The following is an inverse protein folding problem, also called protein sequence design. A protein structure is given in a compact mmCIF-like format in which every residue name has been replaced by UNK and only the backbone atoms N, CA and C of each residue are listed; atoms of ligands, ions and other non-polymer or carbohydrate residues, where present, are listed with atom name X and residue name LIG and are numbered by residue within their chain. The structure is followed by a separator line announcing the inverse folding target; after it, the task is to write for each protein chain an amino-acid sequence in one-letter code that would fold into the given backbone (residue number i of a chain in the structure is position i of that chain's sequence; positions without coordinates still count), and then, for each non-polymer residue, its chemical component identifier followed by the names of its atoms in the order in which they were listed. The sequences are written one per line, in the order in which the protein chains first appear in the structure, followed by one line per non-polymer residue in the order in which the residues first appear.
data_IF_798142603105
#
_entry.id   IF_798142603105
#
_cell.length_a   1.000
_cell.length_b   1.000
_cell.length_c   1.000
_cell.angle_alpha   90.00
_cell.angle_beta   90.00
_cell.angle_gamma   90.00
#
_symmetry.space_group_name_H-M   'P 1'
#
loop_
_entity.id
_entity.type
_entity.pdbx_description
1 polymer ?
#
# COMPACT_ATOMS: atom_id res chain seq x y z
N UNK A 1 46.24 8.93 -38.86
CA UNK A 1 45.02 8.39 -39.01
C UNK A 1 44.88 7.69 -37.62
N UNK A 2 44.71 8.36 -36.54
CA UNK A 2 44.66 8.23 -35.07
C UNK A 2 43.37 7.42 -34.70
N UNK A 3 44.04 5.89 -34.02
CA UNK A 3 43.10 4.95 -33.08
C UNK A 3 43.40 5.29 -31.76
N UNK A 4 42.12 5.17 -31.39
CA UNK A 4 42.02 5.45 -29.60
C UNK A 4 41.53 4.74 -28.96
N UNK A 5 42.88 3.98 -28.77
CA UNK A 5 42.93 2.68 -27.61
C UNK A 5 42.19 3.41 -26.50
N UNK A 6 40.54 2.55 -26.29
CA UNK A 6 39.89 2.24 -25.05
C UNK A 6 40.66 2.12 -24.00
N UNK A 7 41.29 2.47 -22.86
CA UNK A 7 41.79 2.09 -22.30
C UNK A 7 41.00 1.46 -20.66
N UNK A 8 40.70 -0.05 -20.87
CA UNK A 8 40.04 -0.08 -19.64
C UNK A 8 41.00 -0.18 -18.37
N UNK A 9 39.98 0.83 -17.65
CA UNK A 9 39.75 1.40 -16.31
C UNK A 9 39.34 0.61 -15.01
N UNK A 10 40.21 -0.65 -14.65
CA UNK A 10 39.98 -1.18 -13.82
C UNK A 10 39.82 -0.28 -12.23
N UNK A 11 38.07 -0.54 -12.16
CA UNK A 11 37.74 0.26 -11.07
C UNK A 11 37.67 -0.46 -10.23
N UNK A 12 39.00 -0.91 -9.06
CA UNK A 12 39.26 -1.65 -8.28
C UNK A 12 39.20 -0.65 -7.13
N UNK A 13 38.08 0.11 -6.72
CA UNK A 13 37.89 0.92 -5.79
C UNK A 13 36.01 0.38 -5.45
N UNK A 14 35.85 0.00 -4.06
CA UNK A 14 34.46 0.31 -4.03
C UNK A 14 34.10 1.73 -3.53
N UNK A 15 33.43 1.98 -4.54
CA UNK A 15 32.99 3.85 -4.49
C UNK A 15 32.38 3.48 -2.74
N UNK A 16 33.02 4.19 -2.02
CA UNK A 16 33.03 4.58 -0.72
C UNK A 16 31.85 5.56 -1.13
N UNK A 17 30.64 5.33 -0.49
CA UNK A 17 28.95 6.05 -0.32
C UNK A 17 29.88 7.53 0.40
N UNK A 18 30.08 8.70 -0.55
CA UNK A 18 29.99 10.30 0.24
C UNK A 18 28.48 10.35 1.04
N UNK A 19 28.75 9.84 2.69
CA UNK A 19 27.99 9.98 3.70
C UNK A 19 27.59 11.84 3.95
N UNK A 20 28.59 12.34 3.28
CA UNK A 20 28.10 13.97 3.29
C UNK A 20 27.27 14.50 2.21
N UNK A 21 26.83 13.86 1.39
CA UNK A 21 25.70 13.77 0.42
C UNK A 21 24.42 13.00 0.46
N UNK A 22 25.27 11.92 0.63
CA UNK A 22 23.80 10.70 0.54
C UNK A 22 23.86 10.05 1.60
N UNK A 23 22.28 10.26 2.24
CA UNK A 23 21.80 9.48 3.20
C UNK A 23 21.53 8.11 3.21
N UNK A 24 21.97 7.53 4.09
CA UNK A 24 21.30 5.77 3.98
C UNK A 24 20.12 5.62 5.24
N UNK A 25 18.94 5.37 5.15
CA UNK A 25 18.17 4.96 5.61
C UNK A 25 17.45 3.65 5.52
N UNK A 26 18.78 2.66 4.69
CA UNK A 26 18.35 1.32 5.12
C UNK A 26 17.79 0.87 6.23
N UNK A 27 18.74 1.29 7.26
CA UNK A 27 18.38 0.75 9.00
C UNK A 27 17.09 1.21 9.53
N UNK A 28 16.12 2.26 8.94
CA UNK A 28 15.25 3.04 9.65
C UNK A 28 14.07 1.97 9.72
N UNK A 29 13.66 2.09 10.94
CA UNK A 29 12.13 1.72 11.30
C UNK A 29 10.96 2.71 11.13
N UNK A 30 10.46 2.50 10.27
CA UNK A 30 9.23 3.13 9.80
C UNK A 30 8.01 2.80 10.54
N UNK A 31 7.23 3.71 11.10
CA UNK A 31 5.47 3.57 11.70
C UNK A 31 5.17 4.56 10.97
N UNK A 32 3.42 3.58 10.36
CA UNK A 32 2.77 5.04 10.08
C UNK A 32 1.49 4.41 10.76
N UNK A 33 0.53 5.59 10.64
CA UNK A 33 -0.62 4.85 10.63
C UNK A 33 -1.72 5.58 9.67
N UNK A 34 -2.56 4.80 8.89
CA UNK A 34 -3.52 5.06 8.15
C UNK A 34 -4.94 5.06 8.01
N UNK A 35 -5.35 6.18 7.40
CA UNK A 35 -7.23 5.59 7.15
C UNK A 35 -7.66 5.13 6.14
N UNK A 36 -8.24 3.82 5.68
CA UNK A 36 -8.75 3.65 4.71
C UNK A 36 -10.65 4.46 4.31
N UNK A 37 -10.75 4.84 3.35
CA UNK A 37 -12.59 5.07 3.35
C UNK A 37 -12.68 4.62 1.84
N UNK A 38 -13.32 3.27 1.70
CA UNK A 38 -13.66 3.02 0.37
C UNK A 38 -15.02 3.31 -0.02
N UNK A 39 -15.38 3.75 -1.27
CA UNK A 39 -16.66 4.57 -1.82
C UNK A 39 -16.60 3.39 -3.21
N UNK A 40 -17.70 2.60 -2.78
CA UNK A 40 -17.70 1.97 -4.10
C UNK A 40 -19.25 2.52 -4.81
N UNK A 41 -19.70 3.64 -4.79
CA UNK A 41 -20.68 3.56 -5.41
C UNK A 41 -21.17 4.27 -6.92
N UNK A 42 -22.14 3.30 -7.38
CA UNK A 42 -22.59 3.35 -8.64
C UNK A 42 -23.93 3.61 -9.42
N UNK A 43 -24.13 4.12 -10.69
CA UNK A 43 -25.50 3.99 -10.88
C UNK A 43 -25.82 2.87 -12.05
N UNK A 44 -26.14 2.78 -12.14
CA UNK A 44 -27.05 1.71 -13.27
C UNK A 44 -28.25 2.96 -14.27
N UNK A 45 -28.35 3.17 -15.46
CA UNK A 45 -28.94 3.99 -15.81
C UNK A 45 -29.82 2.95 -16.94
N UNK A 46 -31.13 2.76 -17.04
CA UNK A 46 -31.45 2.21 -18.25
C UNK A 46 -32.39 3.02 -19.19
N UNK A 47 -31.66 2.83 -20.20
CA UNK A 47 -31.74 4.08 -21.32
C UNK A 47 -32.95 4.13 -21.86
N UNK A 48 -33.93 2.80 -21.88
CA UNK A 48 -35.56 2.35 -22.33
C UNK A 48 -36.33 3.34 -21.08
N UNK A 49 -36.24 2.84 -20.44
CA UNK A 49 -37.30 3.24 -18.84
C UNK A 49 -36.76 4.49 -18.83
N UNK A 50 -35.96 5.17 -18.48
CA UNK A 50 -35.42 6.04 -18.18
C UNK A 50 -35.23 6.11 -16.03
N UNK A 51 -35.24 4.78 -15.81
CA UNK A 51 -34.89 4.33 -14.36
C UNK A 51 -33.50 4.62 -13.77
N UNK A 52 -32.94 4.49 -12.90
CA UNK A 52 -31.94 4.64 -12.22
C UNK A 52 -32.21 4.18 -10.58
N UNK A 53 -31.02 2.90 -10.99
CA UNK A 53 -30.88 2.51 -10.11
C UNK A 53 -29.76 2.70 -9.05
N UNK A 54 -29.82 3.44 -7.96
CA UNK A 54 -28.28 4.13 -7.37
C UNK A 54 -27.66 2.87 -6.31
N UNK A 55 -26.76 2.00 -6.21
CA UNK A 55 -26.12 1.17 -5.23
C UNK A 55 -25.10 2.24 -4.40
N UNK A 56 -25.66 2.48 -3.36
CA UNK A 56 -24.55 2.78 -2.29
C UNK A 56 -24.20 2.08 -1.01
N UNK A 57 -22.81 0.96 -0.87
CA UNK A 57 -22.93 0.33 0.12
C UNK A 57 -22.96 0.72 1.42
N UNK A 58 -22.80 0.25 2.46
CA UNK A 58 -22.71 0.72 3.74
C UNK A 58 -21.17 1.35 4.34
N UNK A 59 -20.94 2.29 3.92
CA UNK A 59 -19.35 3.04 3.63
C UNK A 59 -18.78 2.92 5.55
N UNK A 60 -17.98 2.67 5.41
CA UNK A 60 -17.40 1.80 6.52
C UNK A 60 -15.71 2.55 6.90
N UNK A 61 -15.09 3.24 7.51
CA UNK A 61 -14.24 3.78 7.53
C UNK A 61 -13.12 2.69 8.55
N UNK A 62 -11.93 2.62 7.30
CA UNK A 62 -10.97 1.60 8.20
C UNK A 62 -9.89 2.39 8.49
N UNK A 63 -9.20 1.94 10.04
CA UNK A 63 -8.32 2.80 10.49
C UNK A 63 -6.61 1.57 10.41
N UNK A 64 -5.68 1.96 10.38
CA UNK A 64 -4.83 1.02 10.28
C UNK A 64 -3.54 1.29 10.70
N UNK A 65 -2.79 0.57 11.14
CA UNK A 65 -1.30 0.67 12.05
C UNK A 65 -0.24 -0.47 10.84
N UNK A 66 1.08 0.04 10.43
CA UNK A 66 1.42 -0.27 9.72
C UNK A 66 3.17 -0.32 10.53
N UNK A 67 3.72 -1.03 10.11
CA UNK A 67 5.29 -0.86 10.69
C UNK A 67 5.89 -1.24 9.29
N UNK A 68 7.32 -0.50 9.28
CA UNK A 68 8.09 -1.31 8.04
C UNK A 68 9.76 -1.11 8.24
N UNK A 69 10.50 -1.98 8.30
CA UNK A 69 12.19 -2.39 8.81
C UNK A 69 12.51 -3.09 7.16
N UNK A 70 13.59 -2.29 6.63
CA UNK A 70 14.62 -2.85 5.29
C UNK A 70 13.72 -3.09 4.42
N UNK A 71 13.67 -4.45 4.17
CA UNK A 71 12.69 -5.22 3.12
C UNK A 71 11.66 -6.07 3.21
N UNK A 72 10.90 -5.35 4.85
CA UNK A 72 9.90 -5.85 5.56
C UNK A 72 9.06 -4.86 5.75
N UNK A 73 8.03 -4.95 4.91
CA UNK A 73 6.46 -4.17 5.77
C UNK A 73 5.62 -5.03 6.18
N UNK A 74 4.87 -4.59 7.31
CA UNK A 74 3.68 -5.48 8.33
C UNK A 74 2.53 -3.97 8.07
N UNK A 75 1.49 -4.20 7.75
CA UNK A 75 0.06 -3.90 8.12
C UNK A 75 -0.96 -4.43 8.51
N UNK A 76 -1.70 -3.52 9.47
CA UNK A 76 -2.99 -4.59 10.17
C UNK A 76 -4.18 -3.42 9.83
N UNK A 77 -5.47 -3.39 9.23
CA UNK A 77 -6.35 -2.27 9.27
C UNK A 77 -7.77 -2.99 10.18
N UNK A 78 -8.40 -2.62 10.70
CA UNK A 78 -9.44 -2.76 11.88
C UNK A 78 -10.75 -1.37 11.05
N UNK A 79 -11.93 -1.90 11.15
CA UNK A 79 -13.40 -1.03 10.63
C UNK A 79 -13.74 -0.09 12.27
N UNK A 80 -13.23 1.10 12.05
CA UNK A 80 -13.71 2.04 13.07
C UNK A 80 -15.47 2.38 13.09
N UNK A 81 -16.19 2.32 14.15
CA UNK A 81 -17.51 2.42 14.40
C UNK A 81 -17.92 3.83 14.51
N UNK A 82 -17.53 4.29 13.27
CA UNK A 82 -17.66 6.05 13.37
C UNK A 82 -18.86 6.54 12.81
N UNK A 83 -19.47 5.81 11.73
CA UNK A 83 -20.45 6.00 11.66
C UNK A 83 -21.35 4.67 10.84
N UNK A 84 -21.67 4.04 11.09
CA UNK A 84 -22.76 2.90 10.93
C UNK A 84 -24.04 2.17 11.28
N UNK A 85 -25.25 2.59 10.20
CA UNK A 85 -26.36 2.22 10.28
C UNK A 85 -26.09 0.50 11.08
N UNK A 86 -25.45 0.09 11.51
CA UNK A 86 -25.23 -1.21 12.14
C UNK A 86 -26.52 -2.08 12.56
N UNK A 87 -27.74 -0.92 13.06
CA UNK A 87 -29.08 -1.65 13.43
C UNK A 87 -29.82 -1.80 11.90
N UNK A 88 -29.42 -1.25 10.75
CA UNK A 88 -30.69 -1.46 9.75
C UNK A 88 -29.87 -2.53 9.06
N UNK A 89 -28.40 -2.70 8.53
CA UNK A 89 -27.51 -3.25 8.12
C UNK A 89 -26.53 -4.36 8.71
N UNK A 90 -26.85 -4.67 10.08
CA UNK A 90 -25.60 -5.58 10.79
C UNK A 90 -24.63 -5.06 11.20
N UNK A 91 -23.89 -5.72 12.26
CA UNK A 91 -22.21 -5.02 12.66
C UNK A 91 -21.40 -6.01 11.53
N UNK A 92 -20.69 -5.52 10.58
CA UNK A 92 -19.67 -6.14 9.85
C UNK A 92 -18.43 -5.94 10.64
N UNK A 93 -17.41 -7.00 11.39
CA UNK A 93 -16.03 -7.08 11.70
C UNK A 93 -15.55 -6.77 10.44
N UNK A 94 -14.45 -6.32 10.75
CA UNK A 94 -13.25 -6.17 9.29
C UNK A 94 -11.98 -6.07 9.83
N UNK A 95 -11.57 -7.25 9.33
CA UNK A 95 -9.64 -7.13 9.63
C UNK A 95 -9.01 -7.28 8.58
N UNK A 96 -8.19 -6.79 8.07
CA UNK A 96 -6.97 -6.59 6.57
C UNK A 96 -5.53 -6.74 7.38
N UNK A 97 -5.08 -7.54 6.84
CA UNK A 97 -3.83 -8.38 7.24
C UNK A 97 -2.70 -7.66 6.00
N UNK A 98 -1.95 -7.00 5.50
CA UNK A 98 -0.90 -7.41 4.79
C UNK A 98 0.49 -7.16 4.26
N UNK A 99 0.95 -7.54 3.84
CA UNK A 99 2.47 -8.07 4.01
C UNK A 99 3.29 -7.50 2.83
N UNK A 100 3.87 -6.78 2.50
CA UNK A 100 5.29 -5.70 1.78
C UNK A 100 6.41 -6.96 1.91
N UNK A 101 6.88 -7.65 1.11
CA UNK A 101 8.29 -8.02 1.01
C UNK A 101 9.29 -7.66 -0.37
N UNK A 102 10.05 -6.72 -0.48
CA UNK A 102 11.04 -6.24 -1.25
C UNK A 102 12.64 -6.99 -1.25
N UNK A 103 12.75 -7.87 -2.08
CA UNK A 103 14.02 -8.23 -2.06
C UNK A 103 14.39 -7.72 -3.46
N UNK A 104 15.96 -7.90 -3.48
CA UNK A 104 16.94 -7.30 -4.39
C UNK A 104 15.96 -8.02 -6.29
N UNK A 105 15.56 -8.90 -6.43
CA UNK A 105 14.72 -9.37 -7.76
C UNK A 105 13.17 -9.20 -7.71
N UNK A 106 12.62 -9.70 -6.27
CA UNK A 106 11.27 -10.01 -6.86
C UNK A 106 10.80 -8.85 -5.19
N UNK A 107 9.68 -8.40 -6.06
CA UNK A 107 8.70 -7.62 -4.57
C UNK A 107 7.48 -9.07 -4.80
N UNK A 108 7.30 -8.99 -3.15
CA UNK A 108 5.89 -10.26 -2.99
C UNK A 108 4.81 -9.35 -2.02
N UNK A 109 3.84 -9.09 -2.45
CA UNK A 109 2.82 -8.10 -1.43
C UNK A 109 1.83 -9.34 -1.28
N UNK A 110 1.62 -9.73 0.18
CA UNK A 110 0.51 -10.59 0.80
C UNK A 110 -0.77 -9.89 1.11
N UNK A 111 -1.86 -9.94 0.33
CA UNK A 111 -2.87 -9.33 1.22
C UNK A 111 -4.17 -10.54 1.38
N UNK A 112 -4.80 -10.27 3.64
CA UNK A 112 -5.58 -11.37 3.56
C UNK A 112 -6.73 -10.58 4.49
N UNK A 113 -7.76 -10.55 3.95
CA UNK A 113 -8.92 -9.72 4.65
C UNK A 113 -10.16 -10.67 5.13
N UNK A 114 -10.64 -10.54 6.93
CA UNK A 114 -11.47 -11.25 6.79
C UNK A 114 -12.92 -9.85 7.07
N UNK A 115 -13.78 -10.92 6.60
CA UNK A 115 -15.33 -10.07 6.60
C UNK A 115 -16.18 -11.10 7.46
N UNK A 116 -16.53 -10.80 8.93
CA UNK A 116 -17.70 -11.49 9.45
C UNK A 116 -18.55 -10.54 10.63
#
# INVERSE_FOLDING_TARGET
MHVWAQTETNISGMTSIDTSYIENYKKLFAVKNYGINKKHQFSIVDSDSSKMLNYNPNENMNFGFGIAYKWLGLNIAFKLPIQNDDSIYGKTKKIDFQTNIYTRRFVVDLNVQRYN
#
